data_IF_226356700175
#
_entry.id   IF_226356700175
#
_cell.length_a   1.000
_cell.length_b   1.000
_cell.length_c   1.000
_cell.angle_alpha   90.00
_cell.angle_beta   90.00
_cell.angle_gamma   90.00
#
_symmetry.space_group_name_H-M   'P 1'
#
loop_
_entity.id
_entity.type
_entity.pdbx_description
1 polymer ?
#
# COMPACT_ATOMS: atom_id res chain seq x y z
N UNK A 1 13.79 -3.12 -10.44
CA UNK A 1 14.05 -2.36 -9.42
C UNK A 1 12.53 -1.97 -8.67
N UNK A 2 12.75 -1.73 -7.77
CA UNK A 2 11.52 -1.98 -7.16
C UNK A 2 11.00 -0.25 -7.14
N UNK A 3 10.18 0.24 -7.98
CA UNK A 3 9.75 1.47 -7.95
C UNK A 3 9.06 2.00 -6.94
N UNK A 4 9.30 2.96 -5.53
CA UNK A 4 8.78 3.39 -4.75
C UNK A 4 6.96 3.85 -5.02
N UNK A 5 6.00 3.02 -5.45
CA UNK A 5 5.10 3.43 -5.23
C UNK A 5 4.08 4.13 -4.34
N UNK A 6 2.70 5.30 -5.17
CA UNK A 6 2.39 6.29 -3.98
C UNK A 6 0.88 6.28 -4.11
N UNK A 7 -0.28 5.97 -3.43
CA UNK A 7 -0.96 6.47 -3.62
C UNK A 7 -1.77 7.39 -3.47
N UNK A 8 -2.43 8.46 -3.81
CA UNK A 8 -2.52 10.09 -3.85
C UNK A 8 -3.60 10.31 -4.85
N UNK A 9 -4.43 10.97 -3.76
CA UNK A 9 -5.53 11.78 -4.07
C UNK A 9 -5.50 13.15 -4.12
N UNK A 10 -5.59 14.04 -5.54
CA UNK A 10 -5.75 15.32 -6.06
C UNK A 10 -7.26 15.69 -5.54
N UNK A 11 -6.91 17.06 -4.97
CA UNK A 11 -8.21 17.82 -5.55
C UNK A 11 -8.56 18.44 -6.42
N UNK A 12 -9.85 19.24 -6.82
CA UNK A 12 -10.08 19.87 -7.59
C UNK A 12 -9.00 21.48 -8.00
N UNK A 13 -8.28 21.75 -7.20
CA UNK A 13 -7.23 22.67 -7.10
C UNK A 13 -6.10 22.22 -7.53
N UNK A 14 -5.79 20.73 -7.44
CA UNK A 14 -4.80 20.39 -8.13
C UNK A 14 -3.60 19.85 -6.46
N UNK A 15 -4.23 20.09 -5.66
CA UNK A 15 -3.11 19.79 -4.17
C UNK A 15 -3.76 18.93 -4.00
N UNK A 16 -2.31 18.06 -3.15
CA UNK A 16 -2.88 16.41 -2.44
C UNK A 16 -3.77 16.78 -1.22
N UNK A 17 -4.89 16.06 -1.41
CA UNK A 17 -5.99 15.55 -0.75
C UNK A 17 -5.33 14.58 0.42
N UNK A 18 -5.41 14.64 1.55
CA UNK A 18 -4.93 13.40 2.49
C UNK A 18 -6.16 12.58 2.34
N UNK A 19 -5.71 11.28 2.20
CA UNK A 19 -6.69 9.98 2.19
C UNK A 19 -6.98 9.61 3.78
N UNK A 20 -7.99 10.02 4.48
CA UNK A 20 -8.43 9.54 5.73
C UNK A 20 -8.12 8.37 6.30
N UNK A 21 -7.98 8.10 7.65
CA UNK A 21 -7.70 6.78 7.59
C UNK A 21 -9.04 5.77 7.80
N UNK A 22 -10.22 6.31 8.26
CA UNK A 22 -11.59 6.29 7.89
C UNK A 22 -12.24 5.54 6.40
N UNK A 23 -11.75 6.48 5.73
CA UNK A 23 -11.96 6.35 3.86
C UNK A 23 -11.17 4.95 3.56
N UNK A 24 -9.70 5.60 3.97
CA UNK A 24 -8.92 4.09 3.98
C UNK A 24 -9.36 2.66 4.25
N UNK A 25 -9.81 2.77 5.48
CA UNK A 25 -10.40 1.50 5.74
C UNK A 25 -11.48 1.05 4.91
N UNK A 26 -12.25 1.53 5.39
CA UNK A 26 -13.69 1.44 3.93
C UNK A 26 -13.35 1.40 2.63
N UNK A 27 -12.23 1.72 1.39
CA UNK A 27 -12.12 1.15 0.41
C UNK A 27 -11.17 -0.46 0.12
N UNK A 28 -10.73 -0.76 1.72
CA UNK A 28 -10.04 -2.58 1.99
C UNK A 28 -10.60 -3.00 2.09
N UNK A 29 -11.98 -2.92 2.87
CA UNK A 29 -13.05 -3.46 3.64
C UNK A 29 -13.81 -4.20 2.40
N UNK A 30 -14.13 -5.26 2.53
CA UNK A 30 -14.57 -6.44 1.42
C UNK A 30 -13.70 -7.00 0.67
N UNK A 31 -13.02 -6.24 0.03
CA UNK A 31 -11.89 -6.86 -0.96
C UNK A 31 -11.44 -8.16 -0.66
N UNK A 32 -11.58 -9.02 -1.55
CA UNK A 32 -11.13 -10.52 -1.67
C UNK A 32 -9.21 -10.18 -1.83
N UNK A 33 -8.75 -11.47 -0.79
CA UNK A 33 -7.38 -11.27 -1.06
C UNK A 33 -6.52 -9.99 -0.16
N UNK A 34 -7.17 -9.54 0.29
CA UNK A 34 -7.09 -8.31 0.95
C UNK A 34 -7.22 -7.76 2.17
N UNK A 35 -6.47 -7.45 3.71
CA UNK A 35 -6.85 -7.49 4.86
C UNK A 35 -6.04 -6.30 5.14
N UNK A 36 -7.03 -5.30 6.52
CA UNK A 36 -5.89 -4.79 7.41
C UNK A 36 -5.09 -5.49 8.05
N UNK A 37 -3.96 -4.86 8.37
CA UNK A 37 -2.58 -5.51 9.09
C UNK A 37 -2.96 -5.58 10.10
N UNK A 38 -2.88 -6.74 11.41
CA UNK A 38 -2.88 -6.34 12.56
C UNK A 38 -1.18 -6.47 13.30
N UNK A 39 -0.82 -5.74 14.55
CA UNK A 39 0.47 -5.85 14.78
C UNK A 39 1.55 -5.36 13.83
N UNK A 40 2.52 -4.46 14.86
CA UNK A 40 3.47 -3.99 14.24
C UNK A 40 4.49 -5.08 13.44
N UNK A 41 5.29 -4.35 12.79
CA UNK A 41 6.09 -5.07 11.41
C UNK A 41 7.35 -4.58 11.99
N UNK A 42 8.44 -5.99 11.85
CA UNK A 42 9.48 -6.36 11.61
C UNK A 42 10.23 -6.49 10.76
N UNK A 43 11.15 -5.49 10.47
CA UNK A 43 12.37 -5.85 9.15
C UNK A 43 13.84 -5.70 9.85
N UNK A 44 14.49 -7.13 9.26
CA UNK A 44 16.24 -7.13 10.02
C UNK A 44 16.75 -5.53 8.67
N UNK A 45 17.47 -4.42 9.57
CA UNK A 45 18.06 -3.26 8.77
C UNK A 45 19.54 -4.52 8.15
N UNK A 46 19.08 -4.33 6.60
CA UNK A 46 20.67 -5.10 6.19
C UNK A 46 22.15 -4.34 6.44
N UNK A 47 22.13 -3.10 6.36
CA UNK A 47 23.29 -2.62 6.83
C UNK A 47 23.70 -2.94 8.06
N UNK A 48 22.70 -2.56 9.12
CA UNK A 48 23.18 -2.72 10.41
C UNK A 48 22.75 -3.73 11.35
N UNK A 49 22.31 -5.02 10.49
CA UNK A 49 22.07 -6.20 11.12
C UNK A 49 20.65 -6.14 12.48
N UNK A 50 20.29 -4.98 12.69
CA UNK A 50 19.38 -4.68 14.33
C UNK A 50 18.02 -4.70 13.87
N UNK A 51 17.03 -5.45 14.13
CA UNK A 51 15.65 -5.47 13.93
C UNK A 51 14.49 -3.95 14.18
N UNK A 52 14.29 -3.42 12.75
CA UNK A 52 13.80 -1.92 13.08
C UNK A 52 11.84 -3.05 13.43
N UNK A 53 11.56 -1.99 14.42
CA UNK A 53 10.16 -1.87 14.00
C UNK A 53 8.93 -0.94 13.81
N UNK A 54 8.42 -1.07 12.87
CA UNK A 54 7.70 0.30 12.07
C UNK A 54 5.89 -0.29 12.76
N UNK A 55 5.57 0.67 13.39
CA UNK A 55 4.71 0.66 14.17
C UNK A 55 3.72 0.47 13.59
N UNK A 56 2.26 -0.43 13.47
CA UNK A 56 1.37 -0.01 12.50
C UNK A 56 0.26 0.92 12.85
N UNK A 57 -0.08 1.49 12.44
CA UNK A 57 -0.43 2.94 12.70
C UNK A 57 -2.56 2.78 12.26
N UNK A 58 -2.84 1.33 12.25
CA UNK A 58 -4.37 0.84 11.82
C UNK A 58 -4.45 1.15 10.48
N UNK A 59 -3.50 1.57 9.31
CA UNK A 59 -4.26 2.23 7.77
C UNK A 59 -3.26 0.86 7.39
N UNK A 60 -2.35 0.00 7.59
CA UNK A 60 -1.57 -0.94 7.02
C UNK A 60 -2.37 -1.94 6.30
N UNK A 61 -2.05 -2.66 5.42
CA UNK A 61 -2.75 -3.47 4.32
C UNK A 61 -2.02 -4.38 4.16
N UNK A 62 -2.53 -5.65 4.59
CA UNK A 62 -1.83 -7.10 3.77
C UNK A 62 -2.55 -7.48 2.44
N UNK A 63 -1.64 -8.13 1.69
CA UNK A 63 -2.48 -9.00 0.46
C UNK A 63 -2.00 -10.51 0.12
N UNK A 64 -2.86 -10.95 0.13
CA UNK A 64 -2.50 -12.68 0.22
C UNK A 64 -1.85 -12.78 -0.95
N UNK A 65 -0.89 -13.64 -0.79
CA UNK A 65 0.23 -14.21 -1.96
C UNK A 65 0.14 -16.06 -1.93
N UNK A 66 -0.37 -16.23 -2.95
CA UNK A 66 -0.42 -18.19 -3.25
C UNK A 66 0.93 -18.42 -3.64
N UNK A 67 1.94 -17.46 -3.90
CA UNK A 67 3.25 -18.43 -3.73
C UNK A 67 3.94 -18.78 -2.55
N UNK A 68 3.59 -18.32 -1.31
CA UNK A 68 3.91 -18.63 -0.20
C UNK A 68 2.57 -19.07 0.68
N UNK A 69 1.56 -18.88 0.12
CA UNK A 69 0.15 -19.12 1.15
C UNK A 69 -0.20 -18.15 2.36
N UNK A 70 0.04 -17.10 2.14
CA UNK A 70 0.57 -16.43 3.69
C UNK A 70 0.21 -14.48 2.99
N UNK A 71 -0.21 -13.99 4.20
CA UNK A 71 -0.30 -12.27 3.79
C UNK A 71 0.80 -11.81 3.66
N UNK A 72 1.15 -10.93 2.84
CA UNK A 72 2.38 -9.60 2.56
C UNK A 72 1.90 -8.22 3.21
N UNK A 73 2.24 -8.02 4.23
CA UNK A 73 2.65 -6.37 4.44
C UNK A 73 2.82 -5.46 3.02
N UNK A 74 1.64 -4.91 2.42
CA UNK A 74 2.19 -4.44 1.05
C UNK A 74 2.05 -2.98 0.54
N UNK A 75 0.98 -2.45 1.72
CA UNK A 75 0.45 -1.21 1.54
C UNK A 75 0.82 -0.50 2.83
N UNK A 76 1.36 0.82 2.79
CA UNK A 76 2.00 1.17 3.76
C UNK A 76 1.15 2.43 4.25
N UNK A 77 0.33 2.91 5.21
CA UNK A 77 -0.61 4.27 5.19
C UNK A 77 0.61 5.10 6.39
N UNK A 78 0.78 6.45 6.11
CA UNK A 78 1.31 6.95 6.67
C UNK A 78 0.48 8.08 7.31
N UNK A 79 0.17 8.77 8.17
CA UNK A 79 -0.30 9.78 8.69
C UNK A 79 -0.94 11.22 8.15
N UNK A 80 -0.40 11.02 6.99
CA UNK A 80 -0.18 12.51 6.26
C UNK A 80 -1.22 11.86 4.73
N UNK A 81 -1.92 10.93 5.02
CA UNK A 81 -2.88 10.24 4.67
C UNK A 81 -2.23 9.80 2.80
N UNK A 82 -1.22 9.91 2.27
CA UNK A 82 -0.14 8.86 1.74
C UNK A 82 -0.24 7.18 2.02
N UNK A 83 -0.17 6.47 0.94
CA UNK A 83 0.03 5.27 0.95
C UNK A 83 1.43 4.81 0.12
N UNK A 84 2.01 4.35 0.34
CA UNK A 84 3.33 3.56 -0.04
C UNK A 84 3.42 2.44 -0.12
N UNK A 85 4.32 1.97 -1.81
CA UNK A 85 3.86 0.52 -1.31
C UNK A 85 5.34 0.14 -2.44
N UNK A 86 5.52 -1.02 -2.73
CA UNK A 86 6.51 -1.66 -3.94
C UNK A 86 5.56 -2.35 -4.67
N UNK A 87 5.76 -2.73 -5.71
CA UNK A 87 4.97 -3.62 -7.06
C UNK A 87 6.22 -4.35 -7.87
N UNK A 88 7.00 -5.58 -7.06
CA UNK A 88 7.81 -6.19 -7.86
C UNK A 88 7.18 -6.71 -8.95
N UNK A 89 7.72 -7.75 -9.86
CA UNK A 89 6.93 -8.26 -11.08
C UNK A 89 5.88 -9.25 -10.33
N UNK A 90 4.88 -9.14 -11.14
CA UNK A 90 3.16 -9.99 -11.02
C UNK A 90 4.08 -11.57 -10.70
N UNK A 91 3.63 -12.05 -9.45
CA UNK A 91 3.80 -13.22 -9.18
C UNK A 91 2.76 -14.19 -10.25
N UNK A 92 3.06 -15.36 -10.67
CA UNK A 92 2.19 -16.12 -11.91
C UNK A 92 0.64 -16.25 -11.43
N UNK A 93 0.83 -16.39 -9.93
CA UNK A 93 -0.53 -16.73 -9.76
C UNK A 93 -0.95 -16.35 -8.68
N UNK A 94 -0.93 -14.80 -8.00
CA UNK A 94 -1.37 -14.55 -6.77
C UNK A 94 -1.77 -12.93 -7.61
N UNK A 95 -2.35 -12.39 -6.18
CA UNK A 95 -3.07 -10.86 -5.76
C UNK A 95 -1.51 -10.35 -6.47
N UNK A 96 -1.95 -9.33 -7.38
CA UNK A 96 -0.67 -8.60 -7.66
C UNK A 96 -0.79 -6.87 -7.00
N UNK A 97 -0.19 -7.07 -6.07
CA UNK A 97 -0.20 -5.70 -5.02
C UNK A 97 -0.23 -4.33 -6.25
N UNK A 98 -0.03 -4.39 -7.61
CA UNK A 98 -0.35 -3.01 -8.26
C UNK A 98 -2.12 -3.33 -8.55
N UNK A 99 -2.57 -4.04 -9.16
CA UNK A 99 -3.59 -4.30 -9.68
C UNK A 99 -4.59 -3.90 -8.22
N UNK A 100 -3.76 -4.39 -6.98
CA UNK A 100 -5.17 -4.39 -5.68
C UNK A 100 -4.65 -2.91 -5.05
N UNK A 101 -3.86 -1.72 -5.60
CA UNK A 101 -3.47 -0.39 -5.50
C UNK A 101 -4.33 0.43 -6.40
N UNK A 102 -4.80 -0.41 -7.32
CA UNK A 102 -5.01 0.62 -8.69
C UNK A 102 -6.89 0.19 -8.41
N UNK A 103 -7.36 -0.98 -8.27
CA UNK A 103 -8.68 -0.71 -7.14
C UNK A 103 -9.06 -0.21 -6.42
N UNK A 104 -8.42 -0.09 -5.04
CA UNK A 104 -8.11 0.47 -4.10
C UNK A 104 -8.32 2.56 -4.50
N UNK A 105 -7.49 2.67 -5.25
CA UNK A 105 -7.01 4.03 -6.01
C UNK A 105 -8.24 4.38 -6.74
N UNK A 106 -8.64 3.78 -7.41
CA UNK A 106 -10.56 3.78 -7.89
C UNK A 106 -11.47 4.12 -7.11
N UNK A 107 -11.29 3.36 -5.94
CA UNK A 107 -12.75 3.41 -4.59
C UNK A 107 -12.08 4.82 -4.25
N UNK A 108 -11.38 5.54 -4.33
CA UNK A 108 -11.03 6.15 -3.91
C UNK A 108 -11.21 7.74 -4.41
N UNK A 109 -10.93 7.72 -5.47
CA UNK A 109 -10.69 8.69 -6.69
C UNK A 109 -9.79 9.28 -6.67
N UNK A 110 -8.17 8.80 -6.48
CA UNK A 110 -6.84 8.71 -6.34
C UNK A 110 -6.30 7.97 -7.57
N UNK A 111 -4.86 8.29 -7.49
CA UNK A 111 -4.38 7.95 -8.47
C UNK A 111 -2.61 7.28 -8.04
N UNK A 112 -2.19 6.27 -8.93
CA UNK A 112 -0.95 5.44 -8.56
C UNK A 112 0.24 6.59 -9.42
N UNK A 113 1.03 6.87 -8.13
CA UNK A 113 2.43 7.95 -9.13
C UNK A 113 3.72 7.44 -8.31
N UNK A 114 4.35 7.46 -8.77
CA UNK A 114 5.85 6.82 -8.42
C UNK A 114 6.55 7.97 -7.72
N UNK A 115 7.99 7.76 -7.35
CA UNK A 115 8.97 8.39 -6.70
C UNK A 115 9.00 10.02 -7.00
N UNK A 116 8.66 10.39 -8.35
CA UNK A 116 8.72 11.53 -8.78
C UNK A 116 7.70 12.15 -9.44
N UNK A 117 6.47 11.55 -8.91
CA UNK A 117 5.13 12.21 -9.22
C UNK A 117 4.32 11.56 -10.09
N UNK A 118 5.25 11.07 -11.18
CA UNK A 118 4.54 10.42 -12.25
C UNK A 118 3.32 9.39 -12.64
N UNK A 119 2.45 9.63 -12.70
CA UNK A 119 1.09 9.02 -12.71
C UNK A 119 1.20 7.57 -13.72
N UNK A 120 1.19 6.74 -12.65
CA UNK A 120 1.42 4.74 -12.97
C UNK A 120 0.22 4.05 -13.13
N UNK A 121 -0.68 5.04 -14.72
CA UNK A 121 -1.67 3.74 -15.40
C UNK A 121 -1.86 2.10 -14.74
#
# INVERSE_FOLDING_TARGET
MSYGLRIERKDESGEIKPITLPEWRQAVTGMDGVRLAEGDANALNPVTQEWVVMPNRGGDVEVWRDGYDGWLRALWWSPNGTISFSAPDPEPDGHSILAVARDIAGKLGARIVDADGAVRD
#
